data_IF_510125203086
#
_entry.id   IF_510125203086
#
_cell.length_a   1.000
_cell.length_b   1.000
_cell.length_c   1.000
_cell.angle_alpha   90.00
_cell.angle_beta   90.00
_cell.angle_gamma   90.00
#
_symmetry.space_group_name_H-M   'P 1'
#
loop_
_entity.id
_entity.type
_entity.pdbx_description
1 polymer ?
#
# COMPACT_ATOMS: atom_id res chain seq x y z
N UNK A 1 -1.40 6.87 -5.07
CA UNK A 1 -0.73 6.02 -4.21
C UNK A 1 -1.43 5.80 -3.11
N UNK A 2 -3.39 6.49 -3.10
CA UNK A 2 -3.48 6.01 -1.33
C UNK A 2 -4.27 4.64 -1.68
N UNK A 3 -4.40 4.04 -2.26
CA UNK A 3 -5.14 2.61 -2.32
C UNK A 3 -4.12 1.37 -1.77
N UNK A 4 -2.55 1.32 -2.22
CA UNK A 4 -2.04 0.35 -1.42
C UNK A 4 -1.85 0.62 -0.08
N UNK A 5 -1.69 2.32 0.61
CA UNK A 5 -1.69 2.08 1.91
C UNK A 5 -2.64 1.76 2.35
N UNK A 6 -3.78 1.77 2.02
CA UNK A 6 -5.20 1.28 2.60
C UNK A 6 -5.07 0.16 2.53
N UNK A 7 -4.94 -0.98 1.58
CA UNK A 7 -4.68 -2.36 1.33
C UNK A 7 -3.47 -3.06 2.52
N UNK A 8 -2.49 -2.17 2.52
CA UNK A 8 -1.87 -2.39 3.66
C UNK A 8 -2.30 -2.37 4.97
N UNK A 9 -3.28 -1.28 5.11
CA UNK A 9 -3.68 -1.23 6.55
C UNK A 9 -4.59 -1.39 6.85
N UNK A 10 -5.45 -2.38 5.87
CA UNK A 10 -6.16 -3.53 6.39
C UNK A 10 -5.95 -4.64 6.50
N UNK A 11 -4.92 -5.13 6.23
CA UNK A 11 -4.27 -6.45 6.29
C UNK A 11 -3.54 -6.51 7.48
N UNK A 12 -2.91 -5.34 7.75
CA UNK A 12 -2.16 -5.12 9.44
C UNK A 12 -3.40 -5.21 10.55
N UNK A 13 -4.04 -4.31 10.00
CA UNK A 13 -5.51 -4.67 11.07
C UNK A 13 -6.17 -6.26 11.43
N UNK A 14 -6.15 -6.52 9.86
CA UNK A 14 -6.65 -8.22 10.23
C UNK A 14 -5.28 -9.30 10.74
N UNK A 15 -4.46 -8.64 10.61
CA UNK A 15 -3.28 -9.42 11.53
C UNK A 15 -2.65 -9.13 13.12
N UNK A 16 -3.75 -7.91 12.91
CA UNK A 16 -3.50 -7.74 15.14
C UNK A 16 -3.14 -6.48 15.16
N UNK A 17 -2.92 -6.08 16.59
CA UNK A 17 -2.64 -4.73 17.28
C UNK A 17 -0.66 -4.88 16.76
N UNK A 18 0.02 -5.97 17.28
CA UNK A 18 1.56 -5.74 17.20
C UNK A 18 2.20 -5.24 15.39
N UNK A 19 1.32 -6.47 14.21
CA UNK A 19 1.44 -6.12 12.96
C UNK A 19 1.30 -4.57 12.73
N UNK A 20 0.06 -4.01 13.04
CA UNK A 20 -0.65 -3.06 13.19
C UNK A 20 0.21 -1.50 13.42
N UNK A 21 1.17 -1.82 14.61
CA UNK A 21 1.73 -0.85 15.51
C UNK A 21 2.99 -0.77 14.62
N UNK A 22 3.80 -1.72 14.01
CA UNK A 22 4.89 -2.23 13.09
C UNK A 22 4.66 -1.37 11.48
N UNK A 23 3.39 -1.79 11.28
CA UNK A 23 3.18 -1.17 9.71
C UNK A 23 3.20 0.53 9.72
N UNK A 24 2.04 1.04 11.04
CA UNK A 24 2.67 2.44 11.04
C UNK A 24 3.22 3.18 10.82
N UNK A 25 4.93 2.74 11.71
CA UNK A 25 5.71 3.37 11.01
C UNK A 25 7.03 2.87 9.87
N UNK A 26 6.97 1.89 9.88
CA UNK A 26 7.58 1.04 8.79
C UNK A 26 6.75 1.44 7.55
N UNK A 27 5.69 1.46 7.12
CA UNK A 27 5.38 1.77 6.05
C UNK A 27 5.89 3.51 5.64
N UNK A 28 5.37 4.47 6.01
CA UNK A 28 5.75 5.69 5.90
C UNK A 28 6.96 6.05 6.02
N UNK A 29 8.01 5.51 6.72
CA UNK A 29 9.66 5.04 6.53
C UNK A 29 9.82 5.19 5.45
N UNK A 30 9.50 3.65 5.09
CA UNK A 30 10.32 2.95 3.80
C UNK A 30 9.31 3.32 2.37
N UNK A 31 8.57 4.52 2.60
CA UNK A 31 7.90 4.70 1.55
C UNK A 31 9.06 6.30 1.72
N UNK A 32 9.05 7.18 2.75
CA UNK A 32 10.03 8.22 2.41
C UNK A 32 10.96 8.07 2.47
N UNK A 33 11.90 6.78 2.39
CA UNK A 33 12.83 6.63 1.67
C UNK A 33 13.13 6.33 0.24
N UNK A 34 12.49 6.06 -0.18
CA UNK A 34 11.86 5.47 -0.94
C UNK A 34 11.63 6.70 -2.36
N UNK A 35 10.69 7.53 -1.68
CA UNK A 35 10.80 9.45 -2.02
C UNK A 35 11.88 9.61 -2.34
N UNK A 36 13.05 9.95 -1.29
CA UNK A 36 14.19 10.31 -1.62
C UNK A 36 15.08 9.55 -2.32
N UNK A 37 14.94 8.50 -2.54
CA UNK A 37 15.99 7.58 -3.76
C UNK A 37 15.37 8.26 -5.33
N UNK A 38 14.17 7.96 -5.48
CA UNK A 38 13.14 8.58 -6.26
C UNK A 38 13.28 9.96 -6.73
N UNK A 39 13.75 11.23 -5.89
CA UNK A 39 14.10 11.86 -6.82
C UNK A 39 15.27 12.05 -6.98
N UNK A 40 16.33 11.30 -7.59
CA UNK A 40 17.19 11.22 -8.55
C UNK A 40 17.32 10.39 -9.87
N UNK A 41 16.09 9.59 -9.69
CA UNK A 41 15.73 8.67 -10.97
C UNK A 41 14.93 9.64 -12.02
N UNK A 42 15.66 8.88 -13.32
CA UNK A 42 14.95 10.01 -14.63
C UNK A 42 14.01 8.50 -15.45
N UNK A 43 13.00 9.65 -15.55
CA UNK A 43 11.76 8.74 -15.87
C UNK A 43 10.84 7.73 -15.36
N UNK A 44 9.66 7.94 -15.85
CA UNK A 44 8.78 6.96 -15.22
C UNK A 44 9.24 5.02 -15.46
N UNK A 45 9.02 4.26 -14.84
CA UNK A 45 8.54 2.71 -15.35
C UNK A 45 7.58 2.42 -16.11
N UNK A 46 7.91 1.92 -17.17
CA UNK A 46 6.93 1.45 -18.28
C UNK A 46 5.62 0.11 -17.53
N UNK A 47 5.94 0.12 -16.53
CA UNK A 47 5.10 -1.45 -16.07
C UNK A 47 4.05 -0.78 -15.32
N UNK A 48 3.12 -1.51 -15.34
CA UNK A 48 1.75 -1.39 -14.36
C UNK A 48 2.39 -1.54 -13.16
N UNK A 49 3.11 -0.65 -12.49
CA UNK A 49 2.98 -1.23 -10.83
C UNK A 49 2.12 -0.61 -10.00
N UNK A 50 1.02 0.28 -10.24
CA UNK A 50 0.13 0.44 -9.28
C UNK A 50 -0.84 -0.97 -9.19
N UNK A 51 -0.87 -1.59 -11.26
CA UNK A 51 -1.88 -2.48 -11.25
C UNK A 51 -1.44 -3.64 -10.40
N UNK A 52 -0.43 -4.05 -10.84
CA UNK A 52 0.16 -5.10 -9.70
C UNK A 52 -0.04 -5.12 -8.12
N UNK A 53 0.30 -4.07 -7.78
CA UNK A 53 0.32 -3.89 -6.38
C UNK A 53 -0.97 -3.69 -5.91
N UNK A 54 -2.19 -3.07 -6.07
CA UNK A 54 -3.21 -3.34 -6.26
C UNK A 54 -4.05 -4.98 -6.10
N UNK A 55 -3.63 -5.46 -7.20
CA UNK A 55 -3.92 -6.86 -7.15
C UNK A 55 -3.40 -7.80 -6.15
N UNK A 56 -2.13 -7.73 -6.39
CA UNK A 56 -1.79 -7.97 -5.02
C UNK A 56 -2.15 -8.01 -3.72
N UNK A 57 -1.70 -6.76 -3.55
CA UNK A 57 -2.44 -5.96 -1.91
C UNK A 57 -4.01 -7.11 -1.93
N UNK A 58 -4.73 -6.23 -2.16
CA UNK A 58 -6.03 -6.63 -2.53
C UNK A 58 -6.52 -8.43 -2.68
N UNK A 59 -5.66 -9.01 -3.28
CA UNK A 59 -5.80 -10.48 -3.12
C UNK A 59 -5.18 -11.07 -2.08
N UNK A 60 -4.29 -10.40 -1.08
CA UNK A 60 -3.87 -10.21 0.49
C UNK A 60 -4.84 -10.51 1.04
N UNK A 61 -5.47 -9.34 1.26
CA UNK A 61 -6.70 -8.76 2.12
C UNK A 61 -7.60 -9.83 1.63
N UNK A 62 -8.69 -9.96 0.35
CA UNK A 62 -9.53 -10.83 0.28
C UNK A 62 -9.09 -12.27 0.54
N UNK A 63 -7.95 -12.81 0.53
CA UNK A 63 -7.88 -13.95 0.80
C UNK A 63 -7.36 -14.18 2.43
N UNK A 64 -7.22 -13.39 2.90
CA UNK A 64 -7.15 -13.11 5.14
C UNK A 64 -5.84 -14.43 4.93
N UNK A 65 -4.78 -14.14 4.32
CA UNK A 65 -3.51 -14.74 3.97
C UNK A 65 -2.82 -14.48 5.24
N UNK A 66 -2.93 -16.31 5.91
CA UNK A 66 -1.59 -15.86 7.26
C UNK A 66 -0.61 -15.78 7.37
N UNK A 67 0.10 -14.85 6.60
CA UNK A 67 1.32 -14.10 6.59
C UNK A 67 2.56 -14.60 8.22
N UNK A 68 3.24 -14.91 7.62
CA UNK A 68 4.61 -14.34 9.07
C UNK A 68 4.79 -13.09 8.91
N UNK A 69 5.15 -12.95 10.03
CA UNK A 69 5.21 -11.27 10.61
C UNK A 69 6.34 -11.14 9.96
N UNK A 70 7.12 -11.84 9.29
CA UNK A 70 8.12 -11.77 8.57
C UNK A 70 8.20 -11.27 7.23
N UNK A 71 7.57 -12.39 6.62
CA UNK A 71 6.65 -11.92 5.76
C UNK A 71 6.09 -10.61 5.27
N UNK A 72 4.81 -10.91 6.10
CA UNK A 72 4.06 -9.01 6.30
C UNK A 72 4.96 -8.14 6.11
N UNK A 73 6.57 -7.91 6.84
CA UNK A 73 6.87 -6.65 7.18
C UNK A 73 7.15 -6.37 5.57
N UNK A 74 7.83 -7.60 4.85
CA UNK A 74 8.68 -7.88 3.59
C UNK A 74 7.83 -6.67 2.76
N UNK A 75 6.63 -7.44 2.82
CA UNK A 75 5.62 -6.53 2.00
C UNK A 75 5.26 -5.17 2.09
N UNK A 76 5.06 -4.49 3.51
CA UNK A 76 5.11 -2.90 3.79
C UNK A 76 6.20 -2.64 3.62
N UNK A 77 7.51 -3.29 3.31
CA UNK A 77 8.77 -2.23 2.96
C UNK A 77 8.77 -2.32 1.41
N UNK A 78 8.21 -3.33 0.83
CA UNK A 78 8.74 -3.17 -1.26
C UNK A 78 7.86 -2.56 -1.05
N UNK A 79 6.21 -2.36 -0.36
CA UNK A 79 5.15 -1.45 -1.58
C UNK A 79 5.48 -0.10 -0.94
N UNK A 80 5.97 -0.31 0.23
CA UNK A 80 6.71 1.32 0.99
C UNK A 80 7.68 2.10 -0.27
N UNK A 81 8.84 1.30 0.02
CA UNK A 81 9.98 1.36 -0.94
C UNK A 81 9.47 1.60 -2.84
N UNK A 82 8.94 0.85 -3.05
CA UNK A 82 7.90 0.98 -4.78
C UNK A 82 7.38 2.01 -4.69
N UNK A 83 5.82 2.56 -3.73
CA UNK A 83 5.92 3.53 -4.31
C UNK A 83 6.17 4.94 -3.74
N UNK A 84 7.07 4.42 -2.67
CA UNK A 84 7.70 6.22 -2.29
C UNK A 84 9.16 6.60 -3.91
N UNK A 85 9.41 5.65 -4.30
CA UNK A 85 10.36 6.00 -5.60
C UNK A 85 9.49 6.85 -6.66
N UNK A 86 8.19 6.21 -6.82
CA UNK A 86 7.26 6.12 -7.77
C UNK A 86 6.65 7.93 -7.48
N UNK A 87 6.61 8.08 -6.09
CA UNK A 87 6.63 9.31 -5.49
C UNK A 87 7.19 10.41 -5.84
N UNK A 88 8.74 10.19 -5.79
CA UNK A 88 9.51 10.65 -5.65
C UNK A 88 10.46 11.33 -6.74
N UNK A 89 10.21 10.31 -7.69
CA UNK A 89 9.96 10.37 -9.59
C UNK A 89 8.81 11.78 -9.91
N UNK A 90 7.81 11.47 -9.27
CA UNK A 90 6.77 12.53 -10.19
C UNK A 90 6.64 13.85 -8.56
N UNK A 91 7.25 13.83 -8.07
CA UNK A 91 7.31 15.20 -6.94
C UNK A 91 8.43 15.90 -7.46
N UNK A 92 9.39 15.49 -7.80
CA UNK A 92 10.58 16.40 -8.34
C UNK A 92 10.45 17.63 -9.47
N UNK A 93 9.14 17.53 -10.18
CA UNK A 93 8.90 18.44 -10.93
C UNK A 93 7.77 19.50 -10.18
N UNK A 94 7.56 19.58 -8.94
CA UNK A 94 6.27 19.85 -7.99
C UNK A 94 7.31 19.96 -6.44
N UNK A 95 6.08 19.76 -5.17
CA UNK A 95 6.66 19.97 -4.43
C UNK A 95 7.81 19.72 -3.44
N UNK A 96 8.42 18.93 -4.46
CA UNK A 96 10.00 18.29 -4.04
C UNK A 96 9.44 17.52 -2.54
N UNK A 97 10.68 17.36 -1.69
CA UNK A 97 10.71 16.59 -0.63
C UNK A 97 9.90 17.56 0.35
N UNK A 98 9.22 18.28 0.31
CA UNK A 98 7.93 18.63 1.71
C UNK A 98 6.83 17.82 1.53
N UNK A 99 6.53 17.70 0.12
CA UNK A 99 5.54 16.97 -0.47
C UNK A 99 5.64 15.40 0.01
N UNK A 100 7.11 15.11 0.01
CA UNK A 100 7.27 13.60 0.38
C UNK A 100 7.01 13.32 2.15
N UNK A 101 7.49 14.65 3.10
CA UNK A 101 7.14 14.58 4.41
C UNK A 101 5.44 14.89 4.25
N UNK A 102 4.62 15.28 3.73
CA UNK A 102 3.33 15.57 3.55
C UNK A 102 2.56 13.98 3.52
N UNK A 103 3.40 13.42 2.65
CA UNK A 103 2.67 11.78 2.31
C UNK A 103 2.95 11.14 3.12
N UNK A 104 4.79 11.28 3.86
CA UNK A 104 4.75 10.27 5.47
C UNK A 104 3.81 10.37 6.48
N UNK A 105 3.21 11.79 6.76
CA UNK A 105 2.76 11.94 7.52
C UNK A 105 1.34 11.60 7.31
N UNK A 106 0.71 11.57 6.22
CA UNK A 106 -0.70 11.15 5.84
C UNK A 106 -0.65 9.82 5.81
N UNK A 107 0.62 8.57 5.64
CA UNK A 107 0.47 7.78 5.78
C UNK A 107 0.33 7.09 6.92
N UNK A 108 0.90 7.67 8.33
CA UNK A 108 0.88 7.74 9.14
C UNK A 108 -0.34 7.65 9.92
N UNK A 109 -1.16 8.66 9.65
CA UNK A 109 -2.53 9.15 9.69
C UNK A 109 -3.59 7.63 9.44
N UNK A 110 -3.33 7.44 7.81
CA UNK A 110 -4.09 6.84 7.79
C UNK A 110 -4.11 4.80 8.51
N UNK A 111 -2.70 5.12 8.38
CA UNK A 111 -2.50 3.75 8.91
C UNK A 111 -2.92 3.18 10.09
N UNK A 112 -2.57 3.98 10.93
CA UNK A 112 -2.82 4.69 12.65
C UNK A 112 -4.35 4.01 12.80
N UNK A 113 -5.84 5.00 11.73
CA UNK A 113 -7.15 5.08 11.75
C UNK A 113 -7.21 3.74 11.50
N UNK A 114 -7.37 3.36 9.68
CA UNK A 114 -7.65 1.87 9.76
C UNK A 114 -7.36 0.43 10.25
N UNK A 115 -5.64 0.47 10.60
CA UNK A 115 -5.30 -0.32 11.17
C UNK A 115 -5.79 -0.29 12.81
N UNK A 116 -5.93 0.43 13.25
CA UNK A 116 -6.67 0.58 14.88
C UNK A 116 -8.32 0.16 14.82
N UNK A 117 -8.64 0.92 13.64
CA UNK A 117 -10.02 0.34 13.64
C UNK A 117 -10.74 -0.84 13.12
N UNK A 118 -9.89 -1.48 11.75
CA UNK A 118 -10.05 -2.90 11.67
C UNK A 118 -9.50 -3.56 13.33
N UNK A 119 -8.56 -3.93 14.29
CA UNK A 119 -8.06 -4.00 15.43
C UNK A 119 -9.31 -4.13 15.96
N UNK A 120 -9.66 -3.05 16.76
CA UNK A 120 -10.97 -2.79 17.26
C UNK A 120 -12.11 -3.87 17.26
N UNK A 121 -12.57 -4.45 15.39
CA UNK A 121 -13.87 -5.52 15.80
C UNK A 121 -13.47 -6.74 15.86
N UNK A 122 -14.16 -7.02 16.41
CA UNK A 122 -14.51 -8.69 17.43
C UNK A 122 -14.99 -8.99 17.09
N UNK A 123 -16.30 -9.29 15.67
CA UNK A 123 -17.43 -10.10 15.59
C UNK A 123 -17.40 -10.72 14.16
N UNK A 124 -17.00 -12.34 13.73
CA UNK A 124 -16.57 -12.74 12.96
C UNK A 124 -16.88 -12.32 11.45
N UNK A 125 -17.59 -11.54 11.72
CA UNK A 125 -18.43 -10.97 9.61
C UNK A 125 -18.25 -9.85 9.59
N UNK A 126 -17.26 -9.63 10.33
CA UNK A 126 -16.84 -8.31 10.08
C UNK A 126 -15.11 -8.45 9.11
N UNK A 127 -14.64 -9.71 9.48
CA UNK A 127 -13.42 -9.94 8.68
C UNK A 127 -13.64 -10.12 7.05
N UNK A 128 -14.72 -10.83 7.42
CA UNK A 128 -15.63 -10.96 5.80
C UNK A 128 -16.01 -9.47 4.87
N UNK A 129 -16.47 -8.51 5.87
CA UNK A 129 -16.21 -7.28 5.22
C UNK A 129 -14.60 -6.41 4.67
N UNK A 130 -14.11 -7.06 5.83
CA UNK A 130 -12.35 -6.10 5.21
C UNK A 130 -11.77 -7.34 4.00
N UNK A 131 -12.70 -8.39 3.89
CA UNK A 131 -12.29 -9.10 3.27
C UNK A 131 -12.57 -8.90 1.48
N UNK A 132 -14.28 -8.59 1.62
CA UNK A 132 -14.84 -7.70 0.76
C UNK A 132 -14.45 -6.94 0.01
N UNK A 133 -13.61 -5.62 0.83
CA UNK A 133 -12.97 -4.53 0.68
C UNK A 133 -11.89 -4.88 0.03
N UNK A 134 -10.85 -6.00 0.02
CA UNK A 134 -9.53 -6.06 0.06
C UNK A 134 -10.22 -7.05 -1.51
N UNK A 135 -11.03 -7.38 -1.95
CA UNK A 135 -11.67 -7.74 -3.28
C UNK A 135 -11.67 -6.97 -4.58
N UNK A 136 -12.37 -6.16 -3.92
CA UNK A 136 -12.63 -5.07 -4.92
C UNK A 136 -11.61 -3.86 -5.03
N UNK A 137 -9.92 -3.88 -3.97
CA UNK A 137 -9.11 -3.56 -4.49
C UNK A 137 -8.22 -4.19 -5.89
N UNK A 138 -8.54 -5.37 -5.30
CA UNK A 138 -8.01 -6.52 -6.46
C UNK A 138 -8.38 -6.58 -7.61
N UNK A 139 -9.95 -6.51 -8.00
CA UNK A 139 -10.54 -6.15 -8.94
C UNK A 139 -9.90 -4.63 -9.64
N UNK A 140 -10.17 -4.07 -9.33
CA UNK A 140 -9.28 -2.39 -9.63
C UNK A 140 -7.77 -2.93 -10.36
N UNK A 141 -7.36 -3.22 -9.58
CA UNK A 141 -5.82 -4.17 -9.84
C UNK A 141 -5.84 -4.92 -11.50
N UNK A 142 -7.14 -5.92 -11.25
CA UNK A 142 -7.35 -6.47 -12.79
C UNK A 142 -7.64 -5.50 -14.14
N UNK A 143 -8.58 -4.51 -13.57
CA UNK A 143 -8.86 -3.66 -14.61
C UNK A 143 -7.73 -2.95 -15.15
N UNK A 144 -7.26 -2.22 -13.95
CA UNK A 144 -5.74 -1.28 -14.33
C UNK A 144 -5.10 -2.44 -15.07
N UNK A 145 -4.57 -3.92 -15.20
CA UNK A 145 -3.61 -4.67 -15.53
C UNK A 145 -4.32 -5.02 -17.53
N UNK A 146 -5.63 -5.20 -17.45
CA UNK A 146 -6.08 -5.25 -18.50
C UNK A 146 -6.60 -4.08 -19.29
N UNK A 147 -6.78 -3.58 -18.95
CA UNK A 147 -6.92 -2.19 -20.13
C UNK A 147 -5.04 -2.00 -20.33
N UNK A 148 -4.43 -2.29 -19.58
CA UNK A 148 -3.11 -2.34 -20.35
C UNK A 148 -2.53 -2.63 -21.53
N UNK A 149 -2.82 -3.97 -21.20
CA UNK A 149 -3.33 -5.22 -22.75
C UNK A 149 -3.70 -4.94 -23.48
N UNK A 150 -4.78 -4.33 -23.45
CA UNK A 150 -5.76 -3.61 -24.57
C UNK A 150 -5.26 -2.65 -25.47
N UNK A 151 -4.37 -2.02 -24.43
CA UNK A 151 -3.88 -0.63 -25.35
C UNK A 151 -3.02 -0.75 -26.14
N UNK A 152 -2.01 -1.63 -26.09
CA UNK A 152 -0.98 -2.13 -26.94
C UNK A 152 -1.64 -3.17 -27.93
N UNK A 153 -2.34 -3.12 -28.49
CA UNK A 153 -3.07 -3.45 -29.73
C UNK A 153 -3.91 -2.66 -30.81
#
# INVERSE_FOLDING_TARGET
DLIPAFAIALFAGLRGAAPGRRALFILPLAWFVGGLLGVFIEGLPTLPVAGISFLVLGALVAADLNLTNKSFMAVVIVVGGVHGILNGVTLKEGPGVLGLIGIMATLFVVVAIVSAFIVSLKKPWTRIVVRVAGSWVAAMGMLMFGWMIRGQG
#
